data_IF_041720641973
#
_entry.id   IF_041720641973
#
_cell.length_a   1.000
_cell.length_b   1.000
_cell.length_c   1.000
_cell.angle_alpha   90.00
_cell.angle_beta   90.00
_cell.angle_gamma   90.00
#
_symmetry.space_group_name_H-M   'P 1'
#
loop_
_entity.id
_entity.type
_entity.pdbx_description
1 polymer ?
#
# COMPACT_ATOMS: atom_id res chain seq x y z
N UNK A 1 8.45 29.38 23.80
CA UNK A 1 8.56 27.55 23.46
C UNK A 1 7.19 27.34 24.21
N UNK A 2 6.15 26.73 23.90
CA UNK A 2 4.49 26.80 24.45
C UNK A 2 5.15 25.03 24.95
N UNK A 3 4.70 25.11 26.04
CA UNK A 3 4.15 23.89 27.10
C UNK A 3 3.11 23.45 26.54
N UNK A 4 2.76 22.42 25.92
CA UNK A 4 1.69 21.54 25.83
C UNK A 4 1.62 20.07 26.24
N UNK A 5 0.33 20.38 27.32
CA UNK A 5 0.00 19.07 27.93
C UNK A 5 -1.13 18.03 27.34
N UNK A 6 -0.30 17.07 27.83
CA UNK A 6 -1.15 15.88 26.61
C UNK A 6 -1.76 14.55 27.76
N UNK A 7 -2.64 13.86 27.46
CA UNK A 7 -2.98 12.88 28.47
C UNK A 7 -1.91 11.85 28.85
N UNK A 8 -0.91 12.33 28.03
CA UNK A 8 0.48 10.80 27.76
C UNK A 8 1.74 11.91 28.39
N UNK A 9 1.59 12.87 28.69
CA UNK A 9 2.51 14.02 29.49
C UNK A 9 2.60 15.38 28.73
N UNK A 10 3.70 16.23 29.32
CA UNK A 10 3.99 17.22 28.66
C UNK A 10 5.06 17.25 27.62
N UNK A 11 5.10 18.18 26.69
CA UNK A 11 5.74 18.37 25.67
C UNK A 11 6.39 19.10 24.94
N UNK A 12 7.58 20.19 25.39
CA UNK A 12 8.25 21.44 24.64
C UNK A 12 8.01 21.58 23.80
N UNK A 13 7.20 22.26 22.53
CA UNK A 13 6.98 22.31 21.37
C UNK A 13 7.81 23.74 20.93
N UNK A 14 7.81 23.44 19.46
CA UNK A 14 8.02 24.44 18.63
C UNK A 14 6.95 25.71 18.65
N UNK A 15 6.71 26.85 18.29
CA UNK A 15 6.25 28.11 18.40
C UNK A 15 5.06 27.61 17.06
N UNK A 16 5.65 26.87 15.92
CA UNK A 16 4.71 26.58 15.04
C UNK A 16 3.21 25.46 15.43
N UNK A 17 3.20 25.65 16.34
CA UNK A 17 1.79 24.51 16.81
C UNK A 17 0.68 24.82 16.27
N UNK A 18 -0.34 23.74 15.58
CA UNK A 18 -0.97 23.54 14.82
C UNK A 18 -2.10 23.46 16.20
N UNK A 19 -3.61 23.90 16.07
CA UNK A 19 -4.56 23.62 17.07
C UNK A 19 -6.29 23.30 15.88
N UNK A 20 -6.97 22.47 16.74
CA UNK A 20 -8.36 22.24 15.91
C UNK A 20 -9.22 23.27 16.66
N UNK A 21 -10.52 23.50 16.11
CA UNK A 21 -11.44 24.51 15.90
C UNK A 21 -11.60 24.84 17.43
N UNK A 22 -11.71 23.77 18.32
CA UNK A 22 -12.05 23.03 19.45
C UNK A 22 -10.73 24.25 20.43
N UNK A 23 -9.72 24.29 20.05
CA UNK A 23 -8.78 24.48 20.90
C UNK A 23 -7.91 23.57 21.00
N UNK A 24 -7.71 22.51 21.02
CA UNK A 24 -7.31 21.13 21.29
C UNK A 24 -5.49 21.14 20.29
N UNK A 25 -4.57 20.66 20.86
CA UNK A 25 -3.63 20.12 20.00
C UNK A 25 -3.71 19.38 18.89
N UNK A 26 -3.54 20.23 17.49
CA UNK A 26 -3.16 18.90 16.39
C UNK A 26 -2.23 18.70 16.22
N UNK A 27 -1.12 19.63 15.91
CA UNK A 27 0.05 18.99 15.65
C UNK A 27 1.61 19.83 16.44
N UNK A 28 2.08 19.18 16.80
CA UNK A 28 3.53 20.01 17.56
C UNK A 28 4.86 19.40 17.03
N UNK A 29 6.03 19.85 17.31
CA UNK A 29 7.45 19.17 16.86
C UNK A 29 8.26 19.67 18.46
N UNK A 30 8.48 18.58 19.08
CA UNK A 30 8.88 18.60 20.17
C UNK A 30 10.73 19.29 20.01
N UNK A 31 10.85 20.01 20.99
CA UNK A 31 12.42 20.68 20.84
C UNK A 31 13.09 19.77 21.73
N UNK A 32 13.15 19.50 22.89
CA UNK A 32 13.95 18.06 23.38
C UNK A 32 13.33 16.71 23.80
N UNK A 33 14.13 16.29 24.49
CA UNK A 33 13.33 14.89 25.10
C UNK A 33 12.40 15.10 26.23
N UNK A 34 11.38 14.71 25.70
CA UNK A 34 9.88 14.58 26.28
C UNK A 34 9.20 12.94 26.65
N UNK A 35 9.49 12.45 27.41
CA UNK A 35 9.24 11.00 27.73
C UNK A 35 7.37 10.40 28.08
N UNK A 36 6.89 10.17 26.91
CA UNK A 36 5.31 9.90 27.39
C UNK A 36 5.13 8.85 27.14
N UNK A 37 3.91 8.79 28.59
CA UNK A 37 3.40 7.40 28.82
C UNK A 37 2.59 7.01 28.08
N UNK A 38 2.14 6.20 27.08
CA UNK A 38 1.69 5.49 26.12
C UNK A 38 1.28 3.70 26.62
N UNK A 39 -0.40 3.40 25.83
CA UNK A 39 0.02 2.22 26.36
C UNK A 39 0.65 0.68 25.62
N UNK A 40 1.74 1.47 25.02
CA UNK A 40 3.16 0.79 24.40
C UNK A 40 3.96 1.24 25.48
N UNK A 41 3.87 1.50 26.64
CA UNK A 41 5.01 2.19 26.89
C UNK A 41 5.95 3.41 27.33
N UNK A 42 7.20 4.01 28.01
CA UNK A 42 7.34 5.09 27.49
C UNK A 42 7.90 5.38 26.25
N UNK A 43 7.72 6.18 25.74
CA UNK A 43 8.07 6.42 24.58
C UNK A 43 8.40 8.34 24.14
N UNK A 44 9.64 8.39 23.61
CA UNK A 44 10.17 9.35 23.36
C UNK A 44 10.29 10.02 21.59
N UNK A 45 9.33 10.96 21.55
CA UNK A 45 9.26 11.96 20.46
C UNK A 45 10.59 12.02 19.32
N UNK A 46 10.48 12.05 18.57
CA UNK A 46 11.67 12.75 18.13
C UNK A 46 12.39 14.09 18.10
N UNK A 47 13.52 14.50 18.63
CA UNK A 47 13.68 16.64 18.47
C UNK A 47 14.75 16.51 17.94
N UNK A 48 15.53 15.70 17.51
CA UNK A 48 16.88 15.65 16.76
C UNK A 48 16.58 15.45 15.28
N UNK A 49 17.28 16.35 14.79
CA UNK A 49 17.42 16.17 12.67
C UNK A 49 18.64 16.75 12.40
N UNK A 50 19.53 16.00 12.74
CA UNK A 50 20.79 16.72 12.45
C UNK A 50 21.62 15.34 11.55
N UNK A 51 21.17 14.46 11.17
CA UNK A 51 21.70 13.38 10.23
C UNK A 51 21.27 13.29 8.47
N UNK A 52 21.48 12.76 7.56
CA UNK A 52 20.88 12.53 5.98
C UNK A 52 19.62 11.80 5.89
N UNK A 53 20.03 11.36 6.80
CA UNK A 53 18.73 10.01 7.17
C UNK A 53 17.35 10.71 7.81
N UNK A 54 17.65 11.73 8.62
CA UNK A 54 16.93 12.93 9.11
C UNK A 54 16.93 13.85 9.29
N UNK A 55 16.81 14.48 8.25
CA UNK A 55 16.97 16.04 8.22
C UNK A 55 16.14 16.88 8.83
N UNK A 56 14.52 16.31 8.86
CA UNK A 56 13.84 17.18 9.51
C UNK A 56 13.03 16.50 10.67
N UNK A 57 12.69 17.51 11.65
CA UNK A 57 11.98 17.34 12.42
C UNK A 57 10.45 16.69 12.35
N UNK A 58 9.92 15.82 12.52
CA UNK A 58 8.83 15.13 12.62
C UNK A 58 7.86 15.99 13.40
N UNK A 59 6.59 15.99 12.87
CA UNK A 59 6.05 16.07 13.90
C UNK A 59 4.96 15.24 14.32
N UNK A 60 4.55 15.74 15.50
CA UNK A 60 3.60 14.75 16.80
C UNK A 60 2.62 15.06 16.02
N UNK A 61 1.70 14.26 15.74
CA UNK A 61 -0.22 15.04 15.31
C UNK A 61 -1.00 14.29 16.54
N UNK A 62 -2.25 14.73 16.58
CA UNK A 62 -3.25 14.44 17.96
C UNK A 62 -4.52 14.09 16.76
N UNK A 63 -5.28 13.32 17.47
CA UNK A 63 -6.84 13.29 17.12
C UNK A 63 -7.64 14.44 17.90
N UNK A 64 -8.51 14.88 17.51
CA UNK A 64 -8.97 15.87 18.27
C UNK A 64 -9.57 15.85 19.57
N UNK A 65 -9.70 14.16 20.41
CA UNK A 65 -9.84 14.21 21.42
C UNK A 65 -8.79 14.14 22.66
N UNK A 66 -7.35 14.73 21.20
CA UNK A 66 -5.99 14.64 22.82
C UNK A 66 -5.53 13.39 22.60
N UNK A 67 -5.73 12.63 22.01
CA UNK A 67 -5.15 10.88 21.47
C UNK A 67 -4.22 11.42 20.43
N UNK A 68 -2.91 10.82 21.07
CA UNK A 68 -1.81 10.49 20.10
C UNK A 68 -1.91 9.87 18.25
N UNK A 69 -2.16 10.20 17.65
CA UNK A 69 -2.60 9.80 16.17
C UNK A 69 -1.18 9.32 15.24
N UNK A 70 -0.17 9.82 15.51
CA UNK A 70 1.28 9.81 14.80
C UNK A 70 2.67 10.30 15.90
N UNK A 71 2.88 9.34 16.53
CA UNK A 71 4.41 9.57 17.18
C UNK A 71 5.49 8.79 16.27
N UNK A 72 6.27 9.78 15.39
CA UNK A 72 7.71 9.39 15.55
C UNK A 72 8.98 9.70 16.46
N UNK A 73 9.57 8.34 16.54
CA UNK A 73 10.81 8.51 17.62
C UNK A 73 12.15 8.83 17.34
N UNK A 74 12.20 9.23 18.52
CA UNK A 74 14.22 9.63 18.77
C UNK A 74 14.85 8.64 18.12
N UNK A 75 14.55 7.30 19.12
CA UNK A 75 15.51 6.00 18.67
C UNK A 75 14.49 5.10 18.36
N UNK A 76 15.02 4.02 17.72
CA UNK A 76 14.40 2.92 17.50
C UNK A 76 14.32 1.98 18.99
N UNK A 77 12.93 1.62 19.20
CA UNK A 77 12.55 1.00 20.57
C UNK A 77 11.87 -0.33 19.84
N UNK A 78 11.79 -1.19 21.16
CA UNK A 78 11.02 -2.57 21.14
C UNK A 78 9.83 -2.28 21.72
N UNK A 79 8.95 -2.87 20.81
CA UNK A 79 7.22 -2.48 21.58
C UNK A 79 6.60 -3.59 21.15
N UNK A 80 6.03 -4.66 22.46
CA UNK A 80 5.31 -5.30 22.38
C UNK A 80 3.86 -5.15 21.31
N UNK A 81 3.64 -6.07 21.14
CA UNK A 81 2.23 -6.62 20.00
C UNK A 81 2.07 -7.92 19.75
N UNK A 82 0.82 -7.57 19.49
CA UNK A 82 -0.17 -8.83 19.31
C UNK A 82 0.92 -9.59 18.36
N UNK A 83 1.21 -9.48 17.51
CA UNK A 83 2.04 -9.88 16.54
C UNK A 83 3.69 -10.68 16.63
N UNK A 84 4.16 -10.37 18.03
CA UNK A 84 5.86 -10.03 18.51
C UNK A 84 6.06 -8.93 18.98
N UNK A 85 7.54 -9.40 19.50
CA UNK A 85 7.94 -7.60 19.99
C UNK A 85 8.62 -6.99 18.80
N UNK A 86 8.67 -5.89 18.19
CA UNK A 86 8.72 -5.00 16.92
C UNK A 86 9.76 -4.08 17.08
N UNK A 87 10.92 -3.62 16.58
CA UNK A 87 11.42 -2.43 16.64
C UNK A 87 10.27 -1.58 16.09
N UNK A 88 10.47 -0.12 16.53
CA UNK A 88 9.55 0.88 16.02
C UNK A 88 10.34 2.08 16.34
N UNK A 89 10.35 2.60 14.73
CA UNK A 89 10.85 4.22 14.81
C UNK A 89 9.69 5.51 14.72
N UNK A 90 8.42 5.01 14.45
CA UNK A 90 7.19 5.57 14.36
C UNK A 90 6.27 4.82 15.14
N UNK A 91 5.59 5.03 15.55
CA UNK A 91 4.01 4.65 15.68
C UNK A 91 2.76 5.24 15.39
N UNK A 92 1.82 4.96 15.05
CA UNK A 92 0.14 5.25 15.46
C UNK A 92 -0.61 4.92 15.61
N UNK A 93 -1.77 5.86 16.30
CA UNK A 93 -2.84 4.85 17.34
C UNK A 93 -4.17 5.41 16.39
N UNK A 94 -5.39 4.76 17.06
CA UNK A 94 -6.72 5.02 16.27
C UNK A 94 -7.08 6.23 17.93
N UNK A 95 -8.21 7.09 17.68
CA UNK A 95 -8.62 8.17 18.58
C UNK A 95 -9.32 7.08 19.85
N UNK A 96 -9.18 6.03 19.52
CA UNK A 96 -9.02 4.99 21.47
C UNK A 96 -7.87 4.84 21.80
N UNK A 97 -7.12 5.30 21.20
CA UNK A 97 -5.51 4.49 22.22
C UNK A 97 -4.86 3.49 21.85
N UNK A 98 -6.05 2.77 20.96
CA UNK A 98 -5.49 1.72 20.46
C UNK A 98 -4.14 1.45 19.19
N UNK A 99 -3.08 0.82 19.47
CA UNK A 99 -2.19 0.94 18.32
C UNK A 99 -2.96 0.38 16.87
N UNK A 100 -2.32 1.17 16.02
CA UNK A 100 -3.05 1.70 14.66
C UNK A 100 -1.73 0.76 13.68
N UNK A 101 -0.17 1.46 13.43
CA UNK A 101 0.70 0.96 12.63
C UNK A 101 2.22 1.32 13.47
N UNK A 102 2.61 0.09 13.10
CA UNK A 102 4.30 0.32 13.53
C UNK A 102 5.26 0.47 12.33
N UNK A 103 6.28 1.03 12.05
CA UNK A 103 7.02 1.21 11.18
C UNK A 103 8.68 1.26 11.80
N UNK A 104 9.39 0.29 11.71
CA UNK A 104 10.50 -0.38 12.29
C UNK A 104 11.17 0.23 12.01
N UNK A 105 11.31 1.03 11.02
CA UNK A 105 12.07 2.22 10.13
C UNK A 105 11.57 3.55 9.73
N UNK A 106 12.05 4.81 9.79
CA UNK A 106 11.34 5.89 9.54
C UNK A 106 12.20 6.88 8.90
N UNK A 107 12.80 6.53 8.10
CA UNK A 107 13.94 7.91 7.68
C UNK A 107 13.02 8.67 5.95
N UNK A 108 13.79 9.34 6.12
CA UNK A 108 13.27 10.39 4.58
C UNK A 108 14.16 10.24 3.90
N UNK A 109 13.82 9.74 2.63
CA UNK A 109 14.46 9.17 1.53
C UNK A 109 14.50 11.17 0.72
N UNK A 110 16.18 11.18 0.22
CA UNK A 110 16.42 11.98 -0.58
C UNK A 110 17.41 11.80 -1.42
N UNK A 111 18.19 12.61 -2.40
CA UNK A 111 19.24 12.62 -3.11
C UNK A 111 20.83 11.99 -2.55
N UNK A 112 20.82 12.04 -0.42
CA UNK A 112 21.82 11.55 -0.25
C UNK A 112 21.20 10.34 0.35
N UNK A 113 19.96 10.09 1.01
CA UNK A 113 19.87 9.00 1.24
C UNK A 113 18.73 7.97 0.72
N UNK A 114 19.34 7.15 -0.17
CA UNK A 114 18.04 6.08 -0.64
C UNK A 114 17.53 4.97 -0.40
N UNK A 115 16.34 4.83 -0.68
CA UNK A 115 15.88 3.31 -0.41
C UNK A 115 16.92 2.15 -0.24
N UNK A 116 17.44 2.06 -1.22
CA UNK A 116 18.47 1.00 -0.83
C UNK A 116 19.50 1.34 0.74
N UNK A 117 19.63 2.48 0.91
CA UNK A 117 20.64 3.05 2.11
C UNK A 117 19.53 3.16 3.47
N UNK A 118 17.98 2.84 3.39
CA UNK A 118 17.40 2.64 4.29
C UNK A 118 17.24 1.01 4.00
N UNK A 119 16.94 0.18 3.44
CA UNK A 119 17.02 -0.99 3.44
C UNK A 119 18.38 -1.87 3.86
N UNK A 120 19.44 -1.55 3.91
CA UNK A 120 20.38 -1.57 4.70
C UNK A 120 20.47 -1.51 6.09
N UNK A 121 19.63 -0.81 6.44
CA UNK A 121 19.00 -0.74 8.20
C UNK A 121 18.06 -2.01 8.37
N UNK A 122 17.29 -2.50 7.46
CA UNK A 122 16.25 -2.81 7.95
C UNK A 122 16.53 -4.48 8.43
N UNK A 123 15.90 -5.20 9.01
CA UNK A 123 16.13 -6.51 9.72
C UNK A 123 14.93 -7.46 9.87
N UNK A 124 14.76 -8.78 9.32
CA UNK A 124 14.22 -9.34 9.41
C UNK A 124 13.35 -9.90 10.82
N UNK A 125 12.05 -9.46 10.54
CA UNK A 125 10.67 -9.65 11.66
C UNK A 125 10.28 -11.15 11.55
N UNK A 126 10.22 -11.33 12.75
CA UNK A 126 9.69 -13.03 13.32
C UNK A 126 8.69 -12.22 13.59
N UNK A 127 7.35 -12.57 13.32
CA UNK A 127 6.15 -12.41 13.32
C UNK A 127 5.15 -13.51 13.28
N UNK A 128 4.50 -13.60 14.32
CA UNK A 128 2.91 -14.46 14.65
C UNK A 128 1.80 -13.77 13.62
N UNK A 129 1.70 -14.65 12.13
CA UNK A 129 0.48 -14.00 11.79
C UNK A 129 -0.60 -14.12 11.09
N UNK A 130 -1.85 -14.21 11.07
CA UNK A 130 -2.46 -15.23 10.29
C UNK A 130 -2.80 -16.00 9.47
N UNK A 131 -1.36 -16.52 8.62
CA UNK A 131 -1.35 -16.43 7.45
C UNK A 131 0.15 -17.98 8.34
N UNK A 132 0.46 -18.01 10.06
CA UNK A 132 1.29 -18.60 10.24
C UNK A 132 2.64 -17.84 10.84
N UNK A 133 3.54 -18.68 11.58
CA UNK A 133 4.76 -17.22 11.99
C UNK A 133 5.44 -17.15 10.49
N UNK A 134 6.29 -16.32 10.16
CA UNK A 134 6.49 -15.75 9.38
C UNK A 134 8.16 -14.95 9.50
N UNK A 135 9.13 -15.19 8.54
CA UNK A 135 10.45 -14.21 8.91
C UNK A 135 10.58 -13.50 7.62
N UNK A 136 10.11 -12.13 7.84
CA UNK A 136 10.08 -11.15 6.65
C UNK A 136 10.95 -9.74 6.94
N UNK A 137 11.33 -8.98 6.18
CA UNK A 137 11.75 -7.69 5.97
C UNK A 137 9.94 -6.77 5.41
N UNK A 138 9.93 -5.88 6.86
CA UNK A 138 8.61 -4.91 6.76
C UNK A 138 8.90 -3.46 6.59
N UNK A 139 8.17 -2.82 5.99
CA UNK A 139 8.29 -1.24 5.98
C UNK A 139 7.14 -0.98 7.15
N UNK A 140 5.80 -1.79 7.16
CA UNK A 140 4.56 -1.35 8.18
C UNK A 140 4.25 -2.83 8.50
N UNK A 141 3.71 -2.58 9.64
CA UNK A 141 2.29 -3.53 10.04
C UNK A 141 1.16 -2.68 10.80
N UNK A 142 0.13 -2.86 9.85
CA UNK A 142 -1.17 -1.91 10.50
C UNK A 142 -1.89 -2.99 11.28
N UNK A 143 -3.13 -2.64 12.44
CA UNK A 143 -3.48 -3.37 12.82
C UNK A 143 -4.99 -2.69 12.96
N UNK A 144 -5.69 -3.38 13.50
CA UNK A 144 -7.14 -3.05 14.04
C UNK A 144 -7.50 -2.41 15.20
N UNK A 145 -8.82 -1.94 15.48
CA UNK A 145 -8.71 -1.41 17.13
C UNK A 145 -8.70 -2.58 17.68
N UNK A 146 -8.87 -3.94 17.85
CA UNK A 146 -8.92 -4.92 18.56
C UNK A 146 -7.42 -5.69 18.18
N UNK A 147 -6.79 -5.15 17.85
CA UNK A 147 -5.40 -5.59 17.82
C UNK A 147 -4.68 -6.50 16.94
N UNK A 148 -6.04 -7.00 15.76
CA UNK A 148 -5.77 -8.35 14.92
C UNK A 148 -4.85 -7.27 13.97
N UNK A 149 -3.62 -7.85 13.11
CA UNK A 149 -2.99 -7.63 11.76
C UNK A 149 -4.10 -7.58 10.52
N UNK A 150 -4.23 -6.31 10.66
CA UNK A 150 -4.92 -5.92 9.04
C UNK A 150 -3.93 -6.09 7.59
N UNK A 151 -3.07 -5.46 7.82
CA UNK A 151 -1.87 -5.62 6.74
C UNK A 151 -0.29 -5.30 6.95
N UNK A 152 0.45 -6.16 5.82
CA UNK A 152 1.95 -6.32 6.46
C UNK A 152 2.12 -5.72 4.73
N UNK A 153 3.14 -4.94 5.52
CA UNK A 153 3.99 -4.08 4.01
C UNK A 153 5.18 -4.66 3.98
N UNK A 154 5.19 -5.46 2.83
CA UNK A 154 6.88 -5.89 2.77
C UNK A 154 7.70 -4.81 1.92
N UNK A 155 9.19 -5.16 2.50
CA UNK A 155 10.66 -4.39 1.58
C UNK A 155 10.21 -4.36 0.30
N UNK A 156 10.39 -3.38 -0.97
CA UNK A 156 10.92 -3.92 -1.95
C UNK A 156 12.00 -4.92 -2.30
N UNK A 157 11.79 -5.60 -3.47
CA UNK A 157 12.60 -7.05 -4.00
C UNK A 157 12.34 -8.21 -2.71
N UNK A 158 11.30 -7.70 -1.83
CA UNK A 158 10.94 -8.84 -0.38
C UNK A 158 9.58 -9.55 -1.05
N UNK A 159 9.67 -11.15 -1.35
CA UNK A 159 7.95 -11.43 -1.11
C UNK A 159 7.72 -12.61 -0.15
N UNK A 160 6.83 -12.86 -0.02
CA UNK A 160 5.89 -13.78 0.51
C UNK A 160 5.22 -14.89 0.59
N UNK A 161 5.34 -16.32 0.40
CA UNK A 161 4.30 -17.08 0.01
C UNK A 161 3.13 -17.32 1.11
N UNK A 162 1.81 -16.95 -0.28
CA UNK A 162 0.99 -16.92 0.74
C UNK A 162 0.12 -18.06 0.36
N UNK A 163 -0.38 -18.80 1.51
CA UNK A 163 -1.50 -19.85 1.06
C UNK A 163 -2.69 -19.26 0.81
N UNK A 164 -3.53 -19.53 -0.51
CA UNK A 164 -4.46 -19.19 -0.94
C UNK A 164 -5.61 -19.93 -0.87
N UNK A 165 -6.86 -19.26 -1.27
CA UNK A 165 -7.89 -20.77 -1.70
C UNK A 165 -7.19 -21.16 -3.16
N UNK A 166 -6.37 -20.43 -3.67
CA UNK A 166 -5.97 -20.45 -5.28
C UNK A 166 -5.08 -21.42 -5.61
N UNK A 167 -4.01 -21.77 -4.02
CA UNK A 167 -3.41 -22.20 -4.35
C UNK A 167 -2.32 -21.48 -3.56
N UNK A 168 -0.48 -21.67 -3.75
CA UNK A 168 0.46 -20.82 -2.69
C UNK A 168 0.16 -19.42 -3.98
N UNK A 169 0.74 -18.15 -3.56
CA UNK A 169 0.87 -17.37 -4.23
C UNK A 169 2.06 -16.66 -3.56
N UNK A 170 3.37 -16.27 -4.44
CA UNK A 170 4.21 -15.34 -3.75
C UNK A 170 3.58 -14.22 -3.62
N UNK A 171 3.72 -12.95 -2.58
CA UNK A 171 3.17 -11.63 -2.93
C UNK A 171 4.41 -11.02 -2.45
N UNK A 172 4.47 -9.86 -3.37
CA UNK A 172 5.10 -8.33 -3.04
C UNK A 172 4.19 -7.38 -2.62
N UNK A 173 4.73 -5.92 -2.14
CA UNK A 173 4.84 -5.31 -1.31
C UNK A 173 3.51 -5.40 -0.09
N UNK A 174 3.33 -6.28 -0.27
CA UNK A 174 2.27 -6.95 1.21
C UNK A 174 0.70 -7.62 0.74
N UNK A 175 0.28 -8.10 1.94
CA UNK A 175 -0.84 -9.02 2.17
C UNK A 175 -1.79 -8.34 3.29
N UNK A 176 -3.27 -8.21 3.37
CA UNK A 176 -4.09 -8.02 3.75
C UNK A 176 -4.92 -8.87 4.54
N UNK A 177 -5.38 -8.35 5.79
CA UNK A 177 -6.60 -9.46 6.52
C UNK A 177 -7.81 -8.94 6.93
N UNK A 178 -9.09 -9.82 7.32
CA UNK A 178 -10.22 -9.55 7.64
C UNK A 178 -9.57 -9.16 9.03
N UNK A 179 -10.27 -8.80 9.68
CA UNK A 179 -10.23 -9.35 11.34
C UNK A 179 -10.29 -10.77 11.90
N UNK A 180 -11.16 -11.23 11.44
CA UNK A 180 -11.14 -12.33 11.76
C UNK A 180 -9.77 -13.37 11.02
N UNK A 181 -8.80 -12.87 10.75
CA UNK A 181 -7.22 -13.00 10.23
C UNK A 181 -7.53 -14.01 8.97
N UNK A 182 -8.75 -13.84 8.33
CA UNK A 182 -9.04 -14.10 6.73
C UNK A 182 -8.23 -13.37 5.76
N UNK A 183 -7.72 -14.14 4.46
CA UNK A 183 -6.89 -13.51 4.03
C UNK A 183 -7.77 -12.45 3.03
N UNK A 184 -7.42 -11.15 3.26
CA UNK A 184 -8.29 -10.27 2.50
C UNK A 184 -8.14 -9.37 0.88
N UNK A 185 -6.29 -9.59 0.69
CA UNK A 185 -5.83 -9.34 -0.25
C UNK A 185 -4.37 -9.64 -0.36
N UNK A 186 -3.92 -9.79 -1.75
CA UNK A 186 -2.08 -9.91 -1.64
C UNK A 186 -1.90 -8.75 -2.93
N UNK A 187 -1.02 -8.29 -3.60
CA UNK A 187 -0.22 -7.94 -4.80
C UNK A 187 0.87 -9.12 -4.64
N UNK A 188 0.55 -9.75 -5.87
CA UNK A 188 1.39 -11.41 -6.48
C UNK A 188 2.77 -10.62 -6.78
N UNK A 189 3.67 -11.17 -7.35
CA UNK A 189 5.36 -10.65 -7.39
C UNK A 189 5.09 -11.40 -8.50
N UNK A 190 4.24 -11.64 -9.53
CA UNK A 190 4.55 -12.13 -11.03
C UNK A 190 2.85 -12.72 -11.30
N UNK A 191 2.50 -12.58 -12.75
CA UNK A 191 1.20 -13.15 -13.26
C UNK A 191 0.89 -14.13 -12.56
N UNK A 192 -0.35 -14.39 -12.21
CA UNK A 192 -0.91 -15.66 -11.36
C UNK A 192 -2.04 -16.05 -12.12
N UNK A 193 -2.63 -16.89 -12.71
CA UNK A 193 -3.61 -17.61 -13.85
C UNK A 193 -4.75 -17.78 -12.35
N UNK A 194 -5.71 -17.13 -12.89
CA UNK A 194 -7.00 -17.66 -11.43
C UNK A 194 -8.30 -17.50 -12.43
N UNK A 195 -8.70 -18.68 -12.06
CA UNK A 195 -10.25 -19.34 -12.95
C UNK A 195 -11.42 -18.36 -11.72
N UNK A 196 -11.97 -17.51 -12.59
CA UNK A 196 -12.71 -16.14 -12.76
C UNK A 196 -14.38 -16.68 -12.89
N UNK A 197 -15.73 -16.21 -12.94
CA UNK A 197 -16.52 -16.27 -13.22
C UNK A 197 -16.89 -15.93 -14.95
N UNK A 198 -16.13 -15.09 -15.38
CA UNK A 198 -15.89 -14.94 -16.79
C UNK A 198 -14.62 -15.27 -17.16
N UNK A 199 -13.83 -16.59 -16.56
CA UNK A 199 -13.19 -17.05 -17.24
C UNK A 199 -11.81 -17.42 -16.60
N UNK A 200 -10.37 -17.88 -17.31
CA UNK A 200 -9.51 -17.61 -16.85
C UNK A 200 -8.92 -16.53 -16.99
N UNK A 201 -8.14 -15.59 -16.13
CA UNK A 201 -7.14 -14.38 -15.62
C UNK A 201 -6.19 -14.60 -15.45
N UNK A 202 -5.18 -13.29 -15.61
CA UNK A 202 -3.94 -12.91 -15.00
C UNK A 202 -4.15 -12.13 -14.11
N UNK A 203 -3.77 -12.30 -12.97
CA UNK A 203 -4.04 -10.99 -11.91
C UNK A 203 -2.95 -10.72 -11.76
N UNK A 204 -2.24 -9.31 -12.10
CA UNK A 204 -1.15 -8.45 -11.70
C UNK A 204 -1.41 -7.08 -12.11
N UNK A 205 -1.14 -6.05 -11.25
CA UNK A 205 -0.55 -4.88 -11.31
C UNK A 205 0.41 -4.27 -11.97
N UNK A 206 0.59 -3.83 -13.04
CA UNK A 206 2.22 -3.59 -13.17
C UNK A 206 2.44 -2.06 -12.42
N UNK A 207 1.10 -1.31 -12.40
CA UNK A 207 1.07 0.07 -11.74
C UNK A 207 1.01 -0.05 -10.02
N UNK A 208 1.06 -1.07 -9.77
CA UNK A 208 1.19 -1.09 -7.77
C UNK A 208 2.02 -0.67 -6.76
N UNK A 209 1.64 0.44 -6.04
CA UNK A 209 2.06 1.42 -5.52
C UNK A 209 2.86 0.16 -4.22
N UNK A 210 4.08 0.38 -4.27
CA UNK A 210 5.18 -0.13 -3.42
C UNK A 210 4.79 0.11 -1.81
N UNK A 211 4.14 1.26 -1.52
CA UNK A 211 4.01 2.27 -0.41
C UNK A 211 3.15 1.49 0.83
N UNK A 212 1.98 0.98 0.17
CA UNK A 212 1.41 0.31 1.65
C UNK A 212 0.45 -1.08 0.93
N UNK A 213 0.61 -2.33 1.60
CA UNK A 213 0.06 -3.35 1.48
C UNK A 213 -1.44 -3.48 1.78
N UNK A 214 -2.19 -2.63 2.08
CA UNK A 214 -3.57 -2.60 2.32
C UNK A 214 -4.70 -3.01 1.40
N UNK A 215 -3.98 -2.89 0.33
CA UNK A 215 -4.98 -2.41 -0.94
C UNK A 215 -4.05 -3.38 -2.26
N UNK A 216 -4.89 -4.53 -2.74
CA UNK A 216 -4.11 -5.01 -3.65
C UNK A 216 -4.62 -5.68 -4.52
N UNK A 217 -3.84 -5.96 -6.03
CA UNK A 217 -4.72 -6.65 -7.19
C UNK A 217 -5.75 -7.63 -6.48
N UNK A 218 -5.18 -8.88 -5.76
CA UNK A 218 -6.01 -9.80 -6.07
C UNK A 218 -6.83 -10.14 -4.11
N UNK A 219 -8.06 -9.54 -4.85
CA UNK A 219 -8.73 -9.89 -3.80
C UNK A 219 -10.31 -11.05 -3.09
N UNK A 220 -10.01 -10.92 -1.89
CA UNK A 220 -10.80 -12.45 -1.53
C UNK A 220 -12.04 -11.79 -0.82
N UNK A 221 -13.13 -12.59 -0.71
CA UNK A 221 -14.45 -12.00 1.15
C UNK A 221 -13.75 -13.36 1.92
N UNK A 222 -14.38 -12.91 2.90
CA UNK A 222 -14.36 -13.69 4.37
C UNK A 222 -14.45 -14.98 4.09
N UNK A 223 -15.28 -15.15 2.84
CA UNK A 223 -15.77 -16.82 3.14
C UNK A 223 -14.48 -17.43 1.95
N UNK A 224 -13.42 -16.97 1.85
CA UNK A 224 -12.60 -17.35 0.53
C UNK A 224 -13.12 -17.52 -0.52
N UNK A 225 -13.97 -16.83 -1.12
CA UNK A 225 -14.25 -16.57 -2.53
C UNK A 225 -13.59 -15.34 -2.96
N UNK A 226 -13.38 -15.57 -4.39
CA UNK A 226 -12.43 -13.95 -5.59
C UNK A 226 -13.84 -13.20 -5.23
N UNK A 227 -13.04 -11.96 -5.30
CA UNK A 227 -14.34 -11.39 -5.22
C UNK A 227 -13.59 -9.78 -6.08
N UNK A 228 -12.54 -10.14 -6.57
CA UNK A 228 -11.97 -9.08 -7.32
C UNK A 228 -10.56 -9.12 -7.64
N UNK A 229 -10.21 -8.97 -8.92
CA UNK A 229 -8.46 -8.60 -9.31
C UNK A 229 -8.18 -7.49 -10.27
N UNK A 230 -6.99 -7.07 -10.28
CA UNK A 230 -6.76 -6.01 -11.32
C UNK A 230 -5.64 -6.32 -12.31
N UNK A 231 -5.85 -6.23 -13.78
CA UNK A 231 -5.07 -6.95 -14.88
C UNK A 231 -4.90 -5.84 -15.89
N UNK A 232 -3.54 -6.30 -16.36
CA UNK A 232 -3.13 -5.13 -17.88
C UNK A 232 -3.08 -6.22 -18.97
N UNK A 233 -3.10 -7.64 -18.34
CA UNK A 233 -3.26 -8.52 -19.42
C UNK A 233 -4.48 -8.95 -20.09
N UNK A 234 -5.00 -8.57 -20.43
CA UNK A 234 -6.81 -9.08 -20.84
C UNK A 234 -7.57 -7.63 -21.80
N UNK A 235 -8.28 -7.84 -22.33
CA UNK A 235 -9.68 -6.93 -22.97
C UNK A 235 -10.51 -7.87 -22.85
N UNK A 236 -11.77 -6.98 -22.99
CA UNK A 236 -13.24 -7.97 -22.36
C UNK A 236 -14.22 -7.11 -23.32
N UNK A 237 -15.07 -8.02 -24.11
CA UNK A 237 -15.73 -8.17 -25.18
C UNK A 237 -17.24 -7.98 -24.70
N UNK A 238 -18.36 -6.87 -24.39
CA UNK A 238 -19.28 -6.73 -23.44
C UNK A 238 -20.29 -6.67 -24.05
N UNK A 239 -21.31 -8.14 -24.30
CA UNK A 239 -22.49 -7.60 -24.30
C UNK A 239 -23.44 -6.48 -24.33
N UNK A 240 -23.58 -5.82 -25.08
CA UNK A 240 -24.89 -4.42 -23.91
C UNK A 240 -26.17 -5.05 -24.16
N UNK A 241 -27.13 -4.47 -23.03
CA UNK A 241 -28.60 -4.93 -23.10
C UNK A 241 -29.12 -5.29 -25.21
N UNK A 242 -28.69 -3.74 -25.85
CA UNK A 242 -29.29 -3.70 -26.98
C UNK A 242 -28.43 -4.45 -27.93
N UNK A 243 -27.71 -5.57 -27.96
CA UNK A 243 -26.78 -6.61 -28.84
C UNK A 243 -25.85 -5.96 -29.18
N UNK A 244 -25.12 -4.58 -29.23
CA UNK A 244 -24.08 -4.03 -29.60
C UNK A 244 -23.00 -4.58 -28.28
N UNK A 245 -21.76 -4.71 -28.94
CA UNK A 245 -20.81 -5.46 -28.38
C UNK A 245 -19.82 -4.01 -27.95
N UNK A 246 -19.75 -3.85 -27.11
CA UNK A 246 -18.30 -2.94 -26.15
C UNK A 246 -17.13 -3.63 -25.74
N UNK A 247 -16.04 -3.20 -26.80
CA UNK A 247 -14.39 -3.52 -26.23
C UNK A 247 -14.09 -2.81 -25.05
N UNK A 248 -13.48 -2.97 -24.17
CA UNK A 248 -12.68 -2.90 -23.41
C UNK A 248 -11.07 -3.15 -23.17
N UNK A 249 -10.44 -2.49 -23.27
CA UNK A 249 -9.15 -2.46 -23.25
C UNK A 249 -8.61 -1.92 -22.35
N UNK A 250 -7.16 -2.18 -21.47
CA UNK A 250 -6.48 -1.35 -20.69
C UNK A 250 -5.87 -0.35 -21.73
N UNK A 251 -6.03 0.86 -21.06
CA UNK A 251 -5.95 2.10 -21.27
C UNK A 251 -4.46 2.23 -21.63
N UNK A 252 -3.83 3.46 -23.20
CA UNK A 252 -2.83 3.20 -22.76
C UNK A 252 -2.13 4.75 -22.55
N UNK A 253 -1.30 4.93 -21.90
CA UNK A 253 -0.20 6.06 -21.26
C UNK A 253 0.90 5.78 -21.46
N UNK A 254 1.74 7.13 -21.77
CA UNK A 254 3.58 7.76 -21.91
C UNK A 254 3.45 7.06 -20.35
N UNK A 255 4.89 6.53 -20.47
CA UNK A 255 5.62 6.08 -19.23
C UNK A 255 6.20 7.76 -18.84
N UNK A 256 6.02 7.69 -17.86
CA UNK A 256 5.89 8.97 -16.36
C UNK A 256 7.38 9.69 -16.57
N UNK A 257 8.76 8.72 -16.45
CA UNK A 257 9.56 8.90 -16.64
C UNK A 257 10.41 8.98 -18.28
N UNK A 258 10.51 8.90 -19.41
CA UNK A 258 10.49 8.72 -20.61
C UNK A 258 9.67 9.80 -21.25
N UNK A 259 8.34 9.51 -21.37
CA UNK A 259 7.27 10.02 -22.51
C UNK A 259 7.24 9.51 -23.18
N UNK A 260 7.72 8.35 -23.60
CA UNK A 260 7.62 7.85 -25.38
C UNK A 260 7.23 6.50 -25.23
N UNK A 261 7.52 5.67 -24.11
CA UNK A 261 7.06 4.46 -23.74
C UNK A 261 5.74 4.48 -23.60
N UNK A 262 4.91 3.72 -24.38
CA UNK A 262 3.33 3.57 -24.33
C UNK A 262 3.14 2.03 -23.21
N UNK A 263 2.37 2.19 -22.40
CA UNK A 263 2.85 1.46 -20.80
C UNK A 263 0.65 1.40 -21.00
N UNK A 264 0.27 0.09 -20.82
CA UNK A 264 -1.04 -0.38 -20.20
C UNK A 264 -1.02 -0.34 -18.75
N UNK A 265 -2.26 1.12 -18.52
CA UNK A 265 -2.77 0.93 -17.28
C UNK A 265 -3.62 -0.42 -16.99
N UNK A 266 -4.03 -0.80 -15.82
CA UNK A 266 -4.61 -1.77 -15.45
C UNK A 266 -6.33 -1.84 -15.47
N UNK A 267 -7.07 -2.75 -15.91
CA UNK A 267 -8.12 -2.92 -15.90
C UNK A 267 -8.62 -3.52 -13.97
N UNK A 268 -9.65 -2.81 -13.34
CA UNK A 268 -9.99 -3.67 -12.06
C UNK A 268 -11.26 -4.09 -12.25
N UNK A 269 -11.43 -5.28 -11.68
CA UNK A 269 -12.31 -6.51 -12.22
C UNK A 269 -12.85 -6.72 -10.43
N UNK A 270 -14.12 -6.48 -10.36
CA UNK A 270 -15.00 -6.68 -8.68
C UNK A 270 -16.23 -7.64 -9.29
N UNK A 271 -16.52 -8.89 -8.57
CA UNK A 271 -17.20 -10.22 -9.21
C UNK A 271 -18.51 -10.08 -8.03
N UNK A 272 -19.62 -10.24 -8.54
CA UNK A 272 -20.76 -10.53 -7.32
C UNK A 272 -21.10 -11.42 -8.48
N UNK A 273 -22.43 -12.46 -7.02
CA UNK A 273 -23.30 -12.97 -7.70
C UNK A 273 -24.00 -12.68 -9.20
N UNK A 274 -23.37 -13.23 -10.45
CA UNK A 274 -24.23 -13.36 -11.68
C UNK A 274 -23.47 -11.99 -12.25
N UNK A 275 -23.12 -11.17 -11.78
CA UNK A 275 -22.34 -9.59 -12.38
C UNK A 275 -20.99 -9.44 -12.30
N UNK A 276 -20.38 -8.88 -13.16
CA UNK A 276 -18.66 -8.26 -12.93
C UNK A 276 -18.60 -6.61 -13.65
N UNK A 277 -18.16 -6.19 -12.57
CA UNK A 277 -17.57 -4.96 -12.69
C UNK A 277 -16.29 -4.57 -13.27
N UNK A 278 -15.87 -3.62 -14.04
CA UNK A 278 -15.04 -3.93 -14.81
C UNK A 278 -14.26 -1.80 -14.97
N UNK A 279 -13.42 -1.87 -14.51
CA UNK A 279 -13.05 -0.03 -14.39
C UNK A 279 -11.98 0.41 -14.59
N UNK A 280 -11.69 1.67 -14.93
CA UNK A 280 -9.59 1.86 -14.91
C UNK A 280 -10.07 2.99 -14.43
N UNK A 281 -8.72 4.10 -13.95
CA UNK A 281 -8.47 5.24 -13.58
C UNK A 281 -9.68 5.93 -14.81
N UNK A 282 -9.33 5.89 -16.11
CA UNK A 282 -9.83 6.49 -16.89
C UNK A 282 -11.28 6.24 -17.59
N UNK A 283 -11.96 4.88 -17.18
CA UNK A 283 -12.79 4.07 -17.99
C UNK A 283 -13.72 4.32 -16.18
N UNK A 284 -15.26 4.78 -17.14
CA UNK A 284 -15.83 5.20 -16.42
C UNK A 284 -16.63 3.52 -16.19
N UNK A 285 -17.07 3.32 -14.60
CA UNK A 285 -17.23 1.91 -14.28
C UNK A 285 -18.48 1.37 -15.16
N UNK A 286 -18.10 -0.08 -15.48
CA UNK A 286 -19.36 -0.65 -16.51
C UNK A 286 -19.31 -1.82 -15.47
N UNK A 287 -20.71 -2.25 -15.43
CA UNK A 287 -21.68 -3.34 -14.91
C UNK A 287 -21.88 -4.37 -15.89
N UNK A 288 -21.74 -5.53 -15.92
CA UNK A 288 -22.45 -6.66 -17.38
C UNK A 288 -22.51 -8.01 -15.81
N UNK A 289 -23.53 -8.20 -17.22
CA UNK A 289 -23.67 -10.27 -16.58
C UNK A 289 -22.43 -10.74 -16.85
N UNK A 290 -22.13 -11.80 -15.97
CA UNK A 290 -21.01 -12.68 -16.03
C UNK A 290 -20.93 -13.31 -17.55
N UNK A 291 -22.25 -14.04 -18.10
CA UNK A 291 -22.43 -14.45 -19.15
C UNK A 291 -22.23 -13.76 -20.54
N UNK A 292 -22.61 -12.60 -20.47
CA UNK A 292 -22.41 -11.47 -21.58
C UNK A 292 -20.82 -10.94 -21.72
N UNK A 293 -19.63 -11.23 -20.86
CA UNK A 293 -18.44 -10.96 -20.83
C UNK A 293 -17.12 -12.00 -21.54
N UNK A 294 -16.78 -11.67 -22.70
CA UNK A 294 -15.74 -12.89 -22.95
C UNK A 294 -14.22 -12.19 -22.75
N UNK A 295 -13.26 -12.63 -22.00
CA UNK A 295 -12.10 -11.90 -21.96
C UNK A 295 -11.42 -12.92 -23.06
N UNK A 296 -10.16 -12.05 -23.61
CA UNK A 296 -9.27 -12.11 -24.56
C UNK A 296 -7.86 -11.43 -23.90
N UNK A 297 -6.81 -12.35 -24.38
CA UNK A 297 -5.54 -11.95 -24.13
C UNK A 297 -4.91 -10.09 -24.51
N UNK A 298 -5.11 -9.30 -24.03
CA UNK A 298 -4.20 -8.04 -24.21
C UNK A 298 -2.54 -7.70 -24.71
N UNK A 299 -2.42 -7.29 -25.60
CA UNK A 299 -1.24 -7.06 -26.03
C UNK A 299 -1.10 -5.65 -25.96
N UNK A 300 0.10 -4.96 -25.71
CA UNK A 300 0.09 -3.57 -26.50
C UNK A 300 0.55 -3.64 -28.02
N UNK A 301 -0.04 -2.86 -28.77
CA UNK A 301 0.23 -2.47 -30.14
C UNK A 301 1.56 -2.23 -30.27
N UNK A 302 2.30 -3.29 -31.01
CA UNK A 302 3.71 -2.91 -31.72
C UNK A 302 3.30 -1.89 -32.41
N UNK A 303 4.90 -0.67 -31.79
CA UNK A 303 4.79 0.92 -32.58
C UNK A 303 4.97 0.55 -33.76
N UNK A 304 3.86 1.54 -34.80
CA UNK A 304 3.98 1.06 -36.03
C UNK A 304 5.39 1.53 -36.68
N UNK A 305 5.73 0.37 -37.34
CA UNK A 305 7.23 0.81 -38.00
C UNK A 305 6.41 1.80 -39.15
N UNK A 306 7.13 2.78 -38.65
CA UNK A 306 6.73 3.83 -40.08
C UNK A 306 8.10 4.01 -40.79
N UNK A 307 7.81 3.68 -42.34
CA UNK A 307 8.56 3.00 -43.39
C UNK A 307 9.59 4.17 -43.00
N UNK A 308 10.93 4.04 -42.46
CA UNK A 308 11.43 5.03 -42.75
C UNK A 308 11.68 6.02 -44.70
N UNK A 309 10.59 6.93 -44.68
CA UNK A 309 11.27 7.59 -45.78
C UNK A 309 12.52 7.57 -46.94
N UNK A 310 12.42 6.85 -47.38
CA UNK A 310 13.65 6.25 -48.15
C UNK A 310 13.76 8.04 -48.84
N UNK A 311 14.51 8.09 -48.42
CA UNK A 311 15.48 9.51 -48.90
C UNK A 311 16.00 9.02 -50.25
N UNK A 312 15.20 9.61 -51.37
CA UNK A 312 15.12 9.10 -53.19
C UNK A 312 17.00 9.51 -53.06
N UNK A 313 17.22 8.36 -53.89
CA UNK A 313 18.44 8.51 -54.81
C UNK A 313 18.52 10.10 -55.65
N UNK A 314 19.12 11.17 -54.92
CA UNK A 314 19.47 11.70 -55.90
C UNK A 314 20.66 11.23 -57.23
N UNK A 315 20.01 11.25 -58.60
CA UNK A 315 21.19 11.21 -59.27
C UNK A 315 22.09 12.74 -59.59
N UNK A 316 23.79 12.43 -59.38
CA UNK A 316 24.47 13.62 -60.06
C UNK A 316 24.28 13.74 -61.47
#
# INVERSE_FOLDING_TARGET
MPLIITPFGAIDALPDTEFFPDGSVRSCIAVRACPLITPLGMLVPQFTANTLRKRQLPAISFHPNGMIRNLPLEEQILVCTPVGVLPAEQVSFYESGALKRIFPLNGTLSGYWTQEDEAKLATPLTLETPLGPVETLAISLYFSPSGALRSLTLWPDTTLDVPTPLGGVAARIGVSFFDSGVLRSLEPAEPVSVATPVGELLAYDPDAIGICGDNNSLRFRENGSLCGLTSAAHSFDVVLENGRVRRLTPPLRRHPCDGERMEASPLCLEFRPGVVRISSADLSRLSAAVESVTPSRFFLPLPSLSPMCSMGAGKW
#
